data_IF_629643612229
#
_entry.id   IF_629643612229
#
_cell.length_a   1.000
_cell.length_b   1.000
_cell.length_c   1.000
_cell.angle_alpha   90.00
_cell.angle_beta   90.00
_cell.angle_gamma   90.00
#
_symmetry.space_group_name_H-M   'P 1'
#
loop_
_entity.id
_entity.type
_entity.pdbx_description
1 polymer ?
#
# COMPACT_ATOMS: atom_id res chain seq x y z
N UNK A 1 -3.01 20.30 13.08
CA UNK A 1 -1.31 20.37 12.31
C UNK A 1 -1.02 20.16 11.12
N UNK A 2 -1.56 21.44 10.25
CA UNK A 2 -1.51 21.41 8.83
C UNK A 2 -0.21 21.22 8.63
N UNK A 3 0.97 21.58 8.75
CA UNK A 3 1.79 21.16 8.35
C UNK A 3 2.47 19.46 8.17
N UNK A 4 2.37 19.29 9.36
CA UNK A 4 2.45 17.38 9.72
C UNK A 4 1.76 16.71 8.25
N UNK A 5 0.27 17.32 8.62
CA UNK A 5 -0.30 16.64 7.53
C UNK A 5 -0.24 16.99 6.16
N UNK A 6 0.39 17.99 5.80
CA UNK A 6 0.95 18.24 4.31
C UNK A 6 1.94 17.36 4.06
N UNK A 7 3.35 17.34 4.99
CA UNK A 7 4.27 16.22 4.85
C UNK A 7 3.88 15.10 4.63
N UNK A 8 3.32 14.39 5.31
CA UNK A 8 2.41 13.40 5.31
C UNK A 8 2.00 12.70 4.13
N UNK A 9 0.70 13.75 3.19
CA UNK A 9 0.43 13.52 2.31
C UNK A 9 1.40 13.65 0.73
N UNK A 10 2.88 14.20 0.85
CA UNK A 10 3.62 14.42 0.36
C UNK A 10 4.38 13.07 0.39
N UNK A 11 4.80 12.32 1.51
CA UNK A 11 5.43 11.31 1.71
C UNK A 11 4.31 10.26 1.09
N UNK A 12 3.14 10.35 1.54
CA UNK A 12 2.02 9.02 0.94
C UNK A 12 1.92 9.22 -0.85
N UNK A 13 1.76 10.35 -1.01
CA UNK A 13 1.96 10.04 -3.00
C UNK A 13 3.19 10.11 -3.29
N UNK A 14 4.69 10.57 -2.75
CA UNK A 14 6.00 9.84 -2.66
C UNK A 14 5.55 7.84 -3.36
N UNK A 15 5.78 7.79 -1.94
CA UNK A 15 5.99 6.59 -1.74
C UNK A 15 4.55 5.32 -1.84
N UNK A 16 3.54 5.69 -2.79
CA UNK A 16 2.37 4.82 -2.88
C UNK A 16 2.38 5.37 -4.98
N UNK A 17 3.63 6.28 -5.17
CA UNK A 17 3.39 6.41 -6.48
C UNK A 17 3.86 4.92 -7.60
N UNK A 18 3.46 4.46 -8.25
CA UNK A 18 3.20 3.40 -9.25
C UNK A 18 4.57 3.83 -9.95
N UNK A 19 5.53 2.15 -10.03
CA UNK A 19 7.06 2.03 -10.31
C UNK A 19 7.42 2.57 -11.66
N UNK A 20 8.35 2.85 -12.00
CA UNK A 20 8.85 3.01 -13.14
C UNK A 20 8.16 2.46 -14.06
N UNK A 21 7.85 2.34 -15.76
CA UNK A 21 7.65 1.51 -16.37
C UNK A 21 8.73 1.46 -17.32
N UNK A 22 9.02 -0.11 -17.72
CA UNK A 22 10.60 0.51 -19.37
C UNK A 22 9.30 -0.17 -19.96
N UNK A 23 9.66 0.61 -21.22
CA UNK A 23 9.00 0.80 -22.52
C UNK A 23 9.65 1.25 -23.29
N UNK A 24 9.28 0.88 -24.99
CA UNK A 24 9.66 0.80 -26.24
C UNK A 24 9.71 2.53 -26.60
N UNK A 25 8.77 2.88 -26.34
CA UNK A 25 8.15 4.33 -26.81
C UNK A 25 8.51 5.05 -25.45
N UNK A 26 9.30 5.20 -24.51
CA UNK A 26 9.83 6.07 -23.08
C UNK A 26 10.22 6.98 -23.24
N UNK A 27 11.55 6.76 -24.47
CA UNK A 27 11.60 8.41 -24.91
C UNK A 27 10.47 9.17 -25.64
N UNK A 28 9.91 8.67 -26.55
CA UNK A 28 9.08 9.78 -27.12
C UNK A 28 7.46 9.44 -26.29
N UNK A 29 7.40 9.00 -25.51
CA UNK A 29 6.47 9.73 -24.43
C UNK A 29 6.85 11.05 -23.59
N UNK A 30 7.98 10.74 -23.43
CA UNK A 30 8.87 12.14 -22.52
C UNK A 30 9.26 12.98 -23.27
N UNK A 31 9.89 12.85 -24.55
CA UNK A 31 9.14 13.85 -25.35
C UNK A 31 8.41 14.86 -25.81
N UNK A 32 7.13 13.80 -26.31
CA UNK A 32 6.24 14.14 -26.43
C UNK A 32 5.45 15.16 -25.43
N UNK A 33 5.39 14.59 -24.21
CA UNK A 33 5.21 15.24 -22.66
C UNK A 33 5.68 16.43 -22.90
N UNK A 34 6.89 16.64 -22.77
CA UNK A 34 7.92 18.09 -22.91
C UNK A 34 7.46 18.85 -24.11
N UNK A 35 7.21 18.33 -24.98
CA UNK A 35 6.42 19.09 -26.48
C UNK A 35 4.81 19.97 -26.04
N UNK A 36 4.34 18.87 -25.15
CA UNK A 36 2.77 19.58 -24.73
C UNK A 36 2.58 20.59 -23.75
N UNK A 37 4.16 20.71 -23.09
CA UNK A 37 4.17 21.59 -21.85
C UNK A 37 4.73 22.98 -22.74
N UNK A 38 5.60 22.81 -23.87
CA UNK A 38 5.74 23.63 -24.65
C UNK A 38 4.69 24.60 -25.53
N UNK A 39 3.72 23.67 -25.53
CA UNK A 39 2.24 24.08 -26.31
C UNK A 39 1.27 25.07 -25.02
N UNK A 40 1.32 24.36 -23.61
CA UNK A 40 0.72 24.78 -22.95
C UNK A 40 1.29 26.31 -22.30
N UNK A 41 2.98 26.57 -22.20
CA UNK A 41 3.13 27.56 -22.14
C UNK A 41 3.02 29.04 -23.14
N UNK A 42 3.00 28.07 -24.89
CA UNK A 42 3.01 29.12 -25.85
C UNK A 42 1.02 29.47 -25.22
N UNK A 43 0.38 29.08 -24.78
CA UNK A 43 -0.80 29.35 -24.65
C UNK A 43 -0.72 30.43 -23.72
N UNK A 44 -0.47 30.28 -22.74
CA UNK A 44 -0.75 31.15 -21.89
C UNK A 44 0.45 32.23 -22.03
N UNK A 45 1.64 32.27 -22.56
CA UNK A 45 1.67 33.54 -23.62
C UNK A 45 1.33 34.20 -24.47
N UNK A 46 -0.10 33.49 -24.47
CA UNK A 46 -0.95 34.31 -25.93
C UNK A 46 -2.35 35.05 -24.96
N UNK A 47 -2.29 34.27 -23.96
CA UNK A 47 -3.53 34.55 -22.33
C UNK A 47 -3.04 35.90 -21.91
N UNK A 48 -1.68 36.12 -21.43
CA UNK A 48 -1.19 37.03 -20.90
C UNK A 48 -0.95 38.08 -22.44
N UNK A 49 -0.63 37.94 -22.92
CA UNK A 49 -1.01 39.19 -24.36
C UNK A 49 -2.14 40.07 -24.42
N UNK A 50 -3.51 38.98 -24.27
CA UNK A 50 -4.42 39.51 -24.44
C UNK A 50 -4.76 40.60 -22.73
N UNK A 51 -4.68 39.66 -21.76
CA UNK A 51 -4.83 40.16 -20.66
C UNK A 51 -3.63 42.08 -20.84
N UNK A 52 -2.72 41.90 -21.26
CA UNK A 52 -1.67 42.89 -20.95
C UNK A 52 -2.68 43.57 -22.32
N UNK A 53 -3.00 43.46 -23.50
CA UNK A 53 -3.58 44.43 -24.16
C UNK A 53 -5.02 45.27 -23.41
N UNK A 54 -5.93 44.19 -22.54
CA UNK A 54 -7.24 44.82 -22.11
C UNK A 54 -6.68 45.95 -21.14
N UNK A 55 -5.20 45.92 -20.60
CA UNK A 55 -4.64 46.67 -19.06
C UNK A 55 -4.49 47.92 -19.80
N UNK A 56 -3.92 48.00 -21.02
CA UNK A 56 -3.09 48.69 -21.86
C UNK A 56 -4.65 49.55 -22.48
N UNK A 57 -5.40 49.11 -22.77
CA UNK A 57 -6.61 49.36 -23.96
C UNK A 57 -7.96 50.23 -22.51
N UNK A 58 -7.45 49.61 -21.55
CA UNK A 58 -8.39 50.14 -20.50
C UNK A 58 -10.23 49.97 -21.27
N UNK A 59 -9.70 48.67 -21.52
CA UNK A 59 -10.99 47.95 -22.40
C UNK A 59 -11.49 46.64 -21.06
N UNK A 60 -12.16 46.44 -19.97
CA UNK A 60 -12.18 45.58 -19.30
C UNK A 60 -13.68 45.03 -19.49
N UNK A 61 -14.70 45.27 -20.25
CA UNK A 61 -16.26 44.91 -20.70
C UNK A 61 -16.72 45.32 -19.02
N UNK A 62 -18.01 45.43 -19.39
CA UNK A 62 -19.30 45.76 -18.12
C UNK A 62 -19.29 45.38 -17.03
N UNK A 63 -18.19 43.62 -16.90
CA UNK A 63 -18.46 42.78 -15.51
C UNK A 63 -17.51 42.75 -14.97
N UNK A 64 -15.69 43.44 -15.42
CA UNK A 64 -14.47 43.19 -15.32
C UNK A 64 -13.72 44.00 -14.28
N UNK A 65 -13.67 44.26 -13.13
CA UNK A 65 -12.94 45.35 -12.62
C UNK A 65 -11.27 44.94 -13.15
N UNK A 66 -10.48 46.10 -13.02
CA UNK A 66 -9.25 45.90 -13.10
C UNK A 66 -8.52 45.29 -12.26
N UNK A 67 -8.58 45.34 -11.02
CA UNK A 67 -8.24 44.29 -9.75
C UNK A 67 -8.35 42.82 -9.77
N UNK A 68 -9.68 42.01 -10.80
CA UNK A 68 -9.85 41.21 -11.41
C UNK A 68 -8.84 40.63 -12.57
N UNK A 69 -8.63 41.57 -13.93
CA UNK A 69 -7.67 41.80 -14.63
C UNK A 69 -6.44 41.31 -14.14
N UNK A 70 -5.85 42.27 -13.39
CA UNK A 70 -4.73 41.67 -12.15
C UNK A 70 -4.26 40.92 -11.28
N UNK A 71 -5.39 39.82 -10.89
CA UNK A 71 -5.59 39.27 -10.18
C UNK A 71 -5.21 37.65 -10.98
N UNK A 72 -6.04 37.86 -12.67
CA UNK A 72 -5.70 37.21 -13.54
C UNK A 72 -4.48 36.73 -14.08
N UNK A 73 -3.68 37.95 -14.01
CA UNK A 73 -1.99 38.22 -14.98
C UNK A 73 -1.38 37.69 -13.91
N UNK A 74 -1.73 37.76 -12.36
CA UNK A 74 -0.57 37.40 -11.69
C UNK A 74 -1.12 35.87 -11.55
N UNK A 75 -2.42 35.19 -11.65
CA UNK A 75 -1.83 33.79 -11.25
C UNK A 75 -1.69 33.20 -13.22
N UNK A 76 -1.72 33.76 -14.17
CA UNK A 76 -1.41 33.06 -15.59
C UNK A 76 0.49 33.26 -15.37
N UNK A 77 1.08 34.17 -15.19
CA UNK A 77 2.40 34.56 -14.62
C UNK A 77 2.94 33.12 -13.69
N UNK A 78 2.31 32.82 -12.54
CA UNK A 78 2.61 32.01 -11.82
C UNK A 78 2.33 30.57 -12.59
N UNK A 79 1.34 30.62 -13.20
CA UNK A 79 1.14 29.01 -13.62
C UNK A 79 2.44 29.01 -14.62
N UNK A 80 2.63 30.31 -15.54
CA UNK A 80 3.59 30.03 -16.62
C UNK A 80 5.37 29.81 -15.47
N UNK A 81 5.43 30.45 -15.22
CA UNK A 81 6.95 30.21 -14.20
C UNK A 81 6.63 28.70 -13.64
N UNK A 82 5.85 27.80 -12.62
CA UNK A 82 5.93 26.60 -12.68
C UNK A 82 6.08 25.64 -13.87
N UNK A 83 5.07 25.89 -15.00
CA UNK A 83 5.52 25.25 -16.47
C UNK A 83 6.94 25.28 -16.98
N UNK A 84 7.68 26.54 -16.68
CA UNK A 84 9.15 25.99 -16.75
C UNK A 84 9.83 26.02 -16.21
N UNK A 85 9.87 25.68 -14.93
CA UNK A 85 10.59 25.10 -13.76
C UNK A 85 10.19 23.47 -14.21
N UNK A 86 8.84 23.12 -14.71
CA UNK A 86 8.95 21.97 -15.05
C UNK A 86 9.76 21.41 -16.83
N UNK A 87 9.55 22.15 -17.60
CA UNK A 87 10.19 22.15 -18.30
C UNK A 87 11.92 22.33 -18.16
N UNK A 88 12.23 23.14 -17.69
CA UNK A 88 13.36 22.85 -17.36
C UNK A 88 14.40 21.44 -16.44
N UNK A 89 13.43 21.30 -15.39
CA UNK A 89 13.93 20.15 -15.12
C UNK A 89 13.62 18.80 -15.62
N UNK A 90 12.83 18.40 -16.26
CA UNK A 90 12.47 17.22 -17.13
C UNK A 90 13.71 17.69 -18.65
N UNK A 91 13.81 18.48 -19.01
CA UNK A 91 14.99 18.79 -20.16
C UNK A 91 16.08 18.65 -19.27
N UNK A 92 16.63 18.83 -18.39
CA UNK A 92 17.76 18.42 -17.49
C UNK A 92 17.64 16.81 -17.07
N UNK A 93 16.57 16.35 -16.81
CA UNK A 93 16.47 14.75 -16.93
C UNK A 93 16.64 13.90 -17.81
N UNK A 94 16.43 14.71 -19.28
CA UNK A 94 16.61 14.33 -20.29
C UNK A 94 18.28 14.53 -20.84
N UNK A 95 18.68 15.41 -20.47
CA UNK A 95 20.12 16.13 -20.48
C UNK A 95 19.80 16.89 -21.79
N UNK A 96 19.27 17.37 -22.54
CA UNK A 96 18.89 18.35 -23.01
C UNK A 96 18.68 19.94 -22.96
N UNK A 97 19.20 20.79 -23.79
CA UNK A 97 18.76 22.12 -23.67
C UNK A 97 17.79 23.42 -24.86
N UNK A 98 17.54 22.51 -25.47
CA UNK A 98 16.51 23.13 -26.96
C UNK A 98 15.08 22.11 -27.36
N UNK A 99 14.30 23.01 -27.69
CA UNK A 99 13.13 22.19 -28.11
C UNK A 99 13.34 21.39 -29.81
N UNK A 100 14.77 22.37 -30.62
CA UNK A 100 14.78 21.47 -31.84
C UNK A 100 15.98 19.83 -31.31
N UNK A 101 16.36 20.13 -30.22
CA UNK A 101 17.24 19.03 -29.95
C UNK A 101 16.24 17.52 -29.67
N UNK A 102 15.07 18.35 -29.17
CA UNK A 102 14.19 17.18 -28.66
C UNK A 102 13.06 16.28 -29.72
N UNK A 103 13.22 16.97 -30.73
CA UNK A 103 12.58 16.45 -31.50
C UNK A 103 13.53 15.05 -32.31
N UNK A 104 14.70 15.52 -32.40
CA UNK A 104 16.17 15.05 -32.55
C UNK A 104 16.03 13.52 -31.70
N UNK A 105 15.41 13.44 -30.59
CA UNK A 105 16.00 12.42 -29.85
C UNK A 105 14.45 11.61 -29.62
N UNK A 106 13.97 11.67 -30.66
CA UNK A 106 12.99 10.40 -30.81
C UNK A 106 13.34 9.13 -31.30
N UNK A 107 13.10 8.05 -31.16
CA UNK A 107 13.61 7.09 -31.43
C UNK A 107 15.50 6.70 -31.17
N UNK A 108 16.00 7.48 -30.13
CA UNK A 108 17.49 7.50 -29.99
C UNK A 108 17.64 6.24 -29.28
N UNK A 109 18.00 5.20 -29.25
CA UNK A 109 18.21 4.03 -28.58
C UNK A 109 19.20 4.31 -27.36
N UNK A 110 19.87 5.19 -27.24
CA UNK A 110 21.06 4.86 -26.25
C UNK A 110 19.95 5.90 -25.14
N UNK A 111 19.32 6.51 -25.36
CA UNK A 111 18.66 7.39 -24.71
C UNK A 111 17.37 6.61 -24.16
N UNK A 112 17.01 5.89 -24.85
CA UNK A 112 16.12 4.50 -24.50
C UNK A 112 16.46 3.37 -23.86
N UNK A 113 17.94 2.89 -23.64
CA UNK A 113 18.45 2.10 -22.96
C UNK A 113 18.81 2.68 -21.70
N UNK A 114 19.65 4.04 -21.75
CA UNK A 114 19.60 5.14 -20.60
C UNK A 114 18.08 5.16 -19.34
N UNK A 115 17.34 5.45 -20.00
CA UNK A 115 16.41 5.50 -19.22
C UNK A 115 15.46 4.37 -18.75
N UNK A 116 15.13 3.29 -20.03
CA UNK A 116 14.58 2.25 -19.41
C UNK A 116 16.03 1.56 -17.82
N UNK A 117 17.13 1.35 -18.26
CA UNK A 117 17.98 1.01 -17.25
C UNK A 117 18.37 1.97 -15.58
N UNK A 118 17.73 3.09 -16.17
CA UNK A 118 17.57 3.93 -14.71
C UNK A 118 16.25 3.07 -13.93
N UNK A 119 15.15 3.32 -14.53
CA UNK A 119 13.81 2.43 -14.03
C UNK A 119 13.64 0.87 -13.74
N UNK A 120 14.68 0.12 -14.74
CA UNK A 120 15.32 -1.38 -13.98
C UNK A 120 16.01 -0.86 -12.73
N UNK A 121 16.74 -0.39 -12.22
CA UNK A 121 17.30 0.48 -11.34
C UNK A 121 16.25 0.73 -10.39
N UNK A 122 15.83 1.46 -10.44
CA UNK A 122 14.64 2.04 -9.51
C UNK A 122 13.97 0.82 -8.96
N UNK A 123 13.48 -0.13 -9.78
CA UNK A 123 12.84 -0.84 -9.90
C UNK A 123 13.30 -2.28 -8.87
N UNK A 124 14.43 -2.51 -8.80
CA UNK A 124 15.43 -3.12 -8.35
C UNK A 124 15.71 -2.97 -6.94
N UNK A 125 16.17 -1.54 -7.35
CA UNK A 125 16.11 -0.95 -5.35
C UNK A 125 14.72 -1.19 -4.21
N UNK A 126 13.27 -0.59 -5.38
CA UNK A 126 12.49 -0.78 -4.25
C UNK A 126 12.45 -2.40 -4.28
N UNK A 127 12.54 -3.22 -5.16
CA UNK A 127 12.09 -4.70 -4.88
C UNK A 127 12.66 -5.51 -3.72
N UNK A 128 14.57 -4.31 -3.62
CA UNK A 128 15.34 -5.36 -2.22
C UNK A 128 14.77 -4.68 -1.13
N UNK A 129 14.09 -3.41 -1.02
CA UNK A 129 13.80 -3.13 0.37
C UNK A 129 12.58 -3.72 0.64
N UNK A 130 12.06 -3.72 -0.41
CA UNK A 130 10.61 -4.52 -0.17
C UNK A 130 10.97 -5.84 0.46
N UNK A 131 12.15 -6.31 0.01
CA UNK A 131 12.29 -7.64 0.86
C UNK A 131 13.22 -7.41 1.86
N UNK A 132 14.21 -6.86 1.91
CA UNK A 132 14.30 -6.54 3.70
C UNK A 132 13.42 -6.00 4.52
N UNK A 133 12.39 -5.79 4.58
CA UNK A 133 11.55 -5.18 4.73
C UNK A 133 10.37 -6.61 5.44
N UNK A 134 10.31 -7.47 4.15
CA UNK A 134 9.44 -8.57 4.61
C UNK A 134 10.63 -9.62 5.54
N UNK A 135 12.06 -9.99 5.49
CA UNK A 135 12.83 -10.56 6.55
C UNK A 135 12.69 -9.45 7.82
N UNK A 136 12.76 -8.39 7.93
CA UNK A 136 12.47 -7.85 9.25
C UNK A 136 11.09 -8.78 9.81
N UNK A 137 9.99 -8.07 9.18
CA UNK A 137 8.55 -8.55 9.39
C UNK A 137 9.05 -10.18 9.69
N UNK A 138 9.52 -10.67 9.24
CA UNK A 138 9.85 -12.05 9.57
C UNK A 138 10.85 -12.30 11.10
N UNK A 139 11.82 -11.58 11.29
CA UNK A 139 12.63 -11.48 12.72
C UNK A 139 12.03 -10.52 13.60
N UNK A 140 10.85 -9.74 13.51
CA UNK A 140 9.90 -9.22 14.61
C UNK A 140 8.69 -10.27 15.15
N UNK A 141 8.36 -10.95 14.30
CA UNK A 141 7.23 -12.35 14.60
C UNK A 141 7.97 -12.93 15.43
N UNK A 142 9.08 -13.56 15.04
CA UNK A 142 9.71 -14.82 15.69
C UNK A 142 9.85 -14.04 17.24
N UNK A 143 10.69 -12.73 17.57
CA UNK A 143 10.68 -12.56 18.70
C UNK A 143 9.72 -12.22 19.69
N UNK A 144 8.43 -12.08 19.44
CA UNK A 144 7.13 -11.71 19.81
C UNK A 144 6.33 -12.62 19.67
N UNK A 145 6.25 -13.95 19.27
CA UNK A 145 5.36 -15.14 19.18
C UNK A 145 5.67 -16.58 19.60
N UNK A 146 5.45 -17.25 20.58
CA UNK A 146 6.26 -18.59 20.89
C UNK A 146 5.91 -20.20 20.00
N UNK A 147 4.22 -19.63 20.14
CA UNK A 147 3.48 -21.18 20.04
C UNK A 147 3.07 -21.49 18.26
N UNK A 148 3.11 -20.23 17.55
CA UNK A 148 2.75 -20.02 15.79
C UNK A 148 3.55 -20.02 14.80
N UNK A 149 4.90 -20.64 15.26
CA UNK A 149 6.55 -20.25 14.59
C UNK A 149 6.59 -20.78 13.11
N UNK A 150 6.21 -22.22 12.87
CA UNK A 150 6.27 -22.88 11.79
C UNK A 150 5.08 -22.87 10.50
N UNK A 151 4.29 -22.21 10.89
CA UNK A 151 2.86 -21.85 9.40
C UNK A 151 3.59 -20.49 9.27
N UNK A 152 4.15 -19.39 9.65
CA UNK A 152 3.89 -18.02 9.42
C UNK A 152 5.73 -18.07 8.62
N UNK A 153 6.78 -18.84 9.01
CA UNK A 153 7.98 -19.19 8.80
C UNK A 153 8.31 -19.76 7.24
N UNK A 154 7.31 -20.64 7.03
CA UNK A 154 7.18 -21.02 5.79
C UNK A 154 6.23 -20.50 5.07
N UNK A 155 5.60 -19.44 4.94
CA UNK A 155 4.41 -18.89 3.72
C UNK A 155 5.81 -17.88 3.63
N UNK A 156 6.58 -17.18 4.46
CA UNK A 156 7.33 -15.85 4.33
C UNK A 156 8.41 -16.30 3.64
N UNK A 157 8.96 -17.44 3.90
CA UNK A 157 9.99 -18.13 3.19
C UNK A 157 10.20 -18.68 1.46
N UNK A 158 8.63 -18.74 1.67
CA UNK A 158 8.09 -19.26 0.24
C UNK A 158 7.96 -18.21 -0.29
N UNK A 159 7.26 -16.86 -0.20
CA UNK A 159 7.56 -15.69 -0.37
C UNK A 159 8.80 -15.03 -0.97
N UNK A 160 9.44 -15.43 -0.27
CA UNK A 160 11.00 -14.64 -0.22
C UNK A 160 11.48 -15.54 -1.28
N UNK A 161 11.68 -16.64 -1.38
CA UNK A 161 12.59 -17.79 -2.43
C UNK A 161 11.32 -17.60 -3.73
N UNK A 162 10.62 -17.47 -3.75
CA UNK A 162 9.91 -16.64 -5.18
C UNK A 162 9.93 -15.40 -5.65
N UNK A 163 10.16 -14.68 -4.71
CA UNK A 163 10.95 -13.13 -5.41
C UNK A 163 12.36 -12.92 -5.15
N UNK A 164 13.27 -14.08 -4.91
CA UNK A 164 14.81 -14.10 -5.32
C UNK A 164 14.69 -14.19 -6.68
N UNK A 165 14.66 -15.34 -7.72
CA UNK A 165 14.64 -15.99 -8.85
C UNK A 165 14.01 -14.30 -9.61
N UNK A 166 13.06 -13.36 -9.32
CA UNK A 166 12.67 -12.61 -10.33
C UNK A 166 13.31 -11.18 -9.76
N UNK A 167 13.86 -10.51 -8.60
CA UNK A 167 15.06 -10.10 -8.62
C UNK A 167 16.48 -10.27 -9.04
N UNK A 168 16.56 -11.21 -9.50
CA UNK A 168 18.17 -11.75 -10.08
C UNK A 168 17.83 -11.33 -11.12
N UNK A 169 16.53 -11.85 -11.95
CA UNK A 169 16.15 -11.84 -13.25
C UNK A 169 15.95 -9.90 -13.88
N UNK A 170 15.91 -9.46 -12.92
CA UNK A 170 15.79 -7.82 -12.88
C UNK A 170 17.36 -7.39 -13.38
N UNK A 171 18.05 -7.81 -11.96
CA UNK A 171 19.62 -7.70 -12.18
C UNK A 171 20.40 -7.93 -13.18
N UNK A 172 20.26 -8.90 -13.78
CA UNK A 172 20.53 -9.86 -15.13
C UNK A 172 20.04 -8.27 -15.84
N UNK A 173 18.64 -8.21 -16.37
CA UNK A 173 18.38 -7.73 -17.25
C UNK A 173 18.96 -5.92 -17.15
N UNK A 174 19.45 -5.53 -16.10
CA UNK A 174 20.09 -4.17 -16.12
C UNK A 174 21.42 -4.58 -16.53
N UNK A 175 22.01 -5.50 -16.09
CA UNK A 175 22.94 -5.23 -16.09
C UNK A 175 23.37 -5.62 -18.11
N UNK A 176 22.63 -6.16 -19.01
CA UNK A 176 22.42 -6.34 -19.95
C UNK A 176 22.43 -5.28 -20.97
N UNK A 177 21.27 -3.58 -20.02
CA UNK A 177 21.39 -2.84 -20.61
C UNK A 177 22.73 -2.20 -20.46
N UNK A 178 23.59 -2.35 -19.53
CA UNK A 178 24.89 -1.75 -19.21
C UNK A 178 25.73 -1.87 -20.48
N UNK A 179 25.85 -3.44 -20.85
CA UNK A 179 26.94 -4.02 -21.74
C UNK A 179 26.48 -3.18 -23.31
N UNK A 180 24.99 -3.33 -23.42
CA UNK A 180 24.35 -2.45 -24.45
C UNK A 180 24.72 -0.36 -24.36
N UNK A 181 24.35 -0.19 -23.43
CA UNK A 181 25.13 1.11 -23.41
C UNK A 181 26.68 1.14 -23.52
N UNK A 182 27.75 0.38 -23.33
CA UNK A 182 28.80 0.52 -23.05
C UNK A 182 29.36 -0.03 -24.82
N UNK A 183 28.79 -0.80 -25.41
CA UNK A 183 28.75 -1.19 -26.77
C UNK A 183 28.27 -0.24 -27.90
N UNK A 184 27.06 1.01 -27.34
CA UNK A 184 26.91 1.63 -28.09
C UNK A 184 28.05 3.53 -28.00
N UNK A 185 28.29 3.34 -26.46
CA UNK A 185 29.43 4.07 -26.30
C UNK A 185 30.88 4.45 -27.15
N UNK A 186 30.92 2.51 -27.42
CA UNK A 186 32.06 2.64 -28.03
C UNK A 186 32.25 2.50 -29.38
N UNK A 187 30.65 2.36 -30.24
CA UNK A 187 30.11 2.51 -31.73
C UNK A 187 29.74 4.48 -32.05
N UNK A 188 30.58 4.88 -30.64
CA UNK A 188 30.05 6.96 -31.02
C UNK A 188 29.05 6.90 -31.34
N UNK A 189 27.70 6.45 -31.16
CA UNK A 189 26.06 6.89 -31.08
C UNK A 189 25.73 7.04 -29.93
N UNK A 190 26.56 7.24 -28.88
CA UNK A 190 26.12 8.08 -27.61
C UNK A 190 26.16 9.44 -27.99
N UNK A 191 25.60 10.24 -26.90
CA UNK A 191 26.44 11.99 -26.94
C UNK A 191 27.66 11.73 -26.58
N UNK A 192 28.32 13.01 -26.55
CA UNK A 192 29.82 13.36 -26.35
C UNK A 192 29.87 13.42 -24.73
N UNK A 193 30.77 12.28 -24.07
CA UNK A 193 31.32 12.60 -22.63
C UNK A 193 30.37 11.60 -21.83
N UNK A 194 29.59 10.79 -22.15
CA UNK A 194 28.66 9.73 -21.79
C UNK A 194 29.44 9.08 -21.07
N UNK A 195 29.21 8.74 -19.81
CA UNK A 195 29.82 7.59 -18.91
C UNK A 195 28.91 6.51 -18.71
N UNK A 196 29.27 4.96 -19.02
CA UNK A 196 29.09 4.17 -18.90
C UNK A 196 28.18 3.76 -17.69
N UNK A 197 26.77 3.21 -17.34
CA UNK A 197 26.33 2.54 -15.91
C UNK A 197 27.53 1.48 -15.44
N UNK A 198 27.55 1.18 -14.18
CA UNK A 198 27.99 0.59 -13.12
C UNK A 198 27.28 -0.99 -13.43
N UNK A 199 27.35 -2.17 -13.89
CA UNK A 199 26.44 -3.19 -13.66
C UNK A 199 27.02 -3.59 -12.25
N UNK A 200 25.56 -4.34 -11.77
CA UNK A 200 25.87 -4.63 -10.87
C UNK A 200 26.00 -6.16 -10.21
N UNK A 201 26.59 -6.35 -9.15
CA UNK A 201 27.39 -7.90 -8.71
C UNK A 201 26.40 -8.14 -8.03
N UNK A 202 25.72 -9.57 -9.15
CA UNK A 202 25.03 -10.69 -8.21
C UNK A 202 25.32 -11.45 -7.55
N UNK A 203 26.68 -12.09 -7.03
CA UNK A 203 26.58 -12.59 -5.98
C UNK A 203 26.01 -12.23 -4.72
N UNK A 204 26.71 -10.53 -4.42
CA UNK A 204 26.28 -9.81 -3.75
C UNK A 204 25.03 -9.36 -3.19
N UNK A 205 23.86 -9.53 -4.23
CA UNK A 205 22.87 -8.65 -4.53
C UNK A 205 22.00 -8.46 -3.13
N UNK A 206 21.86 -9.73 -2.51
CA UNK A 206 21.03 -10.30 -1.10
C UNK A 206 21.60 -9.63 0.05
N UNK A 207 23.41 -9.48 0.20
CA UNK A 207 24.08 -9.21 1.41
C UNK A 207 24.13 -7.54 1.28
N UNK A 208 22.95 -6.99 1.01
CA UNK A 208 23.11 -5.47 0.29
C UNK A 208 23.68 -4.35 1.92
N UNK A 209 24.96 -3.95 1.42
CA UNK A 209 25.60 -3.12 2.08
C UNK A 209 24.78 -1.53 1.99
N UNK A 210 25.56 -0.35 2.44
CA UNK A 210 25.09 0.99 2.27
C UNK A 210 26.05 1.36 0.98
N UNK A 211 27.20 1.25 0.86
CA UNK A 211 28.50 1.25 -0.22
C UNK A 211 28.00 0.32 -1.09
N UNK A 212 27.09 -0.60 -1.22
CA UNK A 212 26.74 -1.13 -2.74
C UNK A 212 26.46 0.00 -4.07
N UNK A 213 27.26 -0.61 -5.03
CA UNK A 213 27.26 0.13 -6.83
C UNK A 213 25.24 0.09 -6.68
N UNK A 214 24.57 -0.68 -6.04
CA UNK A 214 23.03 -0.33 -6.54
C UNK A 214 22.94 0.80 -5.93
N UNK A 215 23.13 1.78 -5.12
CA UNK A 215 22.81 3.18 -4.32
C UNK A 215 23.38 3.87 -5.32
N UNK A 216 24.78 3.81 -6.41
CA UNK A 216 24.95 5.37 -7.06
C UNK A 216 24.42 5.13 -8.52
N UNK A 217 24.35 6.53 -9.07
CA UNK A 217 23.47 5.95 -10.11
C UNK A 217 24.63 6.77 -11.45
N UNK A 218 25.63 6.59 -11.18
CA UNK A 218 26.65 6.51 -12.19
C UNK A 218 26.26 6.03 -13.45
N UNK A 219 26.22 7.62 -14.50
CA UNK A 219 25.94 7.31 -15.77
C UNK A 219 24.55 7.46 -16.22
N UNK A 220 23.25 6.79 -15.16
CA UNK A 220 22.30 7.22 -15.02
C UNK A 220 21.45 8.25 -14.92
N UNK A 221 22.13 8.62 -13.90
CA UNK A 221 21.16 10.72 -13.77
C UNK A 221 22.27 11.57 -13.74
N UNK A 222 21.86 12.77 -14.19
CA UNK A 222 22.43 14.47 -13.49
C UNK A 222 21.55 14.95 -12.53
N UNK A 223 21.91 14.45 -11.25
CA UNK A 223 20.84 15.02 -9.98
C UNK A 223 19.94 15.67 -9.88
N UNK A 224 18.87 14.44 -9.30
CA UNK A 224 17.57 14.66 -8.79
C UNK A 224 17.46 15.44 -7.68
N UNK A 225 17.00 16.91 -7.63
CA UNK A 225 17.35 18.42 -6.83
C UNK A 225 17.82 17.73 -5.66
N UNK A 226 18.56 18.58 -4.89
CA UNK A 226 19.46 18.59 -3.97
C UNK A 226 18.57 18.98 -2.33
N UNK A 227 16.99 19.31 -3.01
CA UNK A 227 16.31 19.71 -1.72
C UNK A 227 15.45 18.27 -0.88
N UNK A 228 16.09 17.69 0.24
CA UNK A 228 15.24 16.75 0.80
C UNK A 228 14.15 17.10 1.57
N UNK A 229 13.08 16.34 1.12
CA UNK A 229 11.96 16.70 1.94
C UNK A 229 11.85 16.64 3.16
N UNK A 230 11.26 17.30 4.07
CA UNK A 230 10.86 17.59 5.59
C UNK A 230 10.76 16.14 5.88
N UNK A 231 9.94 15.86 5.66
CA UNK A 231 9.13 14.45 5.83
C UNK A 231 10.59 13.28 5.47
N UNK A 232 11.69 13.44 5.10
CA UNK A 232 12.52 12.35 4.88
C UNK A 232 13.80 13.14 5.74
N UNK A 233 14.10 14.13 5.81
CA UNK A 233 15.79 14.91 6.18
C UNK A 233 15.32 15.47 7.70
N UNK A 234 14.48 15.66 8.13
CA UNK A 234 13.65 16.64 9.40
C UNK A 234 12.74 15.45 10.29
N UNK A 235 14.28 15.01 11.20
CA UNK A 235 13.93 14.05 12.81
C UNK A 235 12.26 14.80 13.23
N UNK A 236 12.73 15.82 13.64
CA UNK A 236 11.49 16.18 14.70
C UNK A 236 10.17 16.07 13.72
N UNK A 237 10.24 16.41 12.33
CA UNK A 237 8.99 16.18 10.99
C UNK A 237 8.65 14.74 10.93
N UNK A 238 9.75 13.68 11.05
CA UNK A 238 9.57 12.23 10.88
C UNK A 238 8.67 12.07 12.37
N UNK A 239 9.63 12.48 13.38
CA UNK A 239 8.96 12.12 14.65
C UNK A 239 7.37 12.52 15.11
N UNK A 240 6.85 13.83 14.62
CA UNK A 240 5.58 14.83 14.29
C UNK A 240 5.12 13.71 13.54
N UNK A 241 5.07 13.47 12.47
CA UNK A 241 4.27 12.79 11.88
C UNK A 241 3.72 11.45 11.83
N UNK A 242 4.49 10.28 13.10
CA UNK A 242 4.33 9.22 13.76
C UNK A 242 3.97 9.53 14.53
N UNK A 243 3.59 10.36 15.80
CA UNK A 243 3.11 10.92 17.13
C UNK A 243 1.64 11.42 16.83
N UNK A 244 1.37 11.91 15.19
CA UNK A 244 0.09 12.45 14.75
C UNK A 244 -0.65 11.19 14.35
N UNK A 245 0.15 10.44 13.52
CA UNK A 245 -0.45 9.02 13.24
C UNK A 245 -0.79 8.34 14.41
N UNK A 246 0.11 8.37 14.85
CA UNK A 246 -0.64 7.62 16.53
C UNK A 246 -1.75 8.06 17.01
N UNK A 247 -2.15 9.32 17.39
CA UNK A 247 -2.98 9.89 18.05
C UNK A 247 -4.20 9.80 16.39
N UNK A 248 -4.22 9.74 15.55
CA UNK A 248 -5.27 9.50 14.65
C UNK A 248 -5.34 8.20 14.89
N UNK A 249 -4.87 6.99 14.96
CA UNK A 249 -4.94 5.58 15.37
C UNK A 249 -5.76 5.56 16.48
N UNK A 250 -5.11 5.79 17.73
CA UNK A 250 -6.34 5.86 19.26
C UNK A 250 -7.42 6.32 18.66
N UNK A 251 -7.63 7.65 17.77
CA UNK A 251 -8.84 7.87 17.90
C UNK A 251 -9.96 6.50 17.68
N UNK A 252 -9.62 6.45 16.17
CA UNK A 252 -9.70 5.73 15.46
C UNK A 252 -10.22 4.07 15.87
N UNK A 253 -9.51 3.52 16.95
CA UNK A 253 -9.42 2.30 17.56
C UNK A 253 -10.69 2.55 18.77
N UNK A 254 -11.07 3.96 19.26
CA UNK A 254 -11.70 4.25 20.51
C UNK A 254 -13.09 4.19 19.92
N UNK A 255 -12.55 4.33 18.52
CA UNK A 255 -14.38 4.66 18.24
C UNK A 255 -14.48 3.56 17.46
N UNK A 256 -13.93 2.28 17.00
CA UNK A 256 -14.13 0.79 16.57
C UNK A 256 -14.47 -0.07 17.65
N UNK A 257 -13.98 0.15 19.28
CA UNK A 257 -14.50 -0.37 20.11
C UNK A 257 -15.35 -0.20 20.57
N UNK A 258 -16.02 1.58 20.91
CA UNK A 258 -17.08 1.98 21.06
C UNK A 258 -18.26 0.83 20.22
N UNK A 259 -18.09 1.18 18.75
CA UNK A 259 -19.00 0.44 18.03
C UNK A 259 -18.88 -1.20 18.49
N UNK A 260 -17.90 -1.63 18.43
CA UNK A 260 -17.82 -3.28 18.87
C UNK A 260 -18.29 -3.63 19.73
N UNK A 261 -18.49 -2.45 21.29
CA UNK A 261 -18.98 -2.56 22.74
C UNK A 261 -20.77 -2.81 22.37
N UNK A 262 -21.40 -1.52 21.34
CA UNK A 262 -22.33 -1.52 21.20
C UNK A 262 -22.86 -3.12 20.70
N UNK A 263 -22.28 -3.11 19.45
CA UNK A 263 -22.96 -4.29 19.14
C UNK A 263 -23.15 -4.95 19.65
N UNK A 264 -22.22 -5.65 20.25
CA UNK A 264 -22.16 -6.90 21.14
C UNK A 264 -23.66 -6.70 22.73
N UNK A 265 -23.54 -5.66 22.64
CA UNK A 265 -24.92 -5.07 23.61
C UNK A 265 -26.35 -5.67 23.11
N UNK A 266 -26.44 -5.10 22.18
CA UNK A 266 -27.47 -5.37 20.83
C UNK A 266 -27.59 -6.59 20.99
N UNK A 267 -26.75 -7.30 20.07
CA UNK A 267 -26.52 -8.60 20.02
C UNK A 267 -26.73 -9.60 21.17
N UNK A 268 -26.27 -9.45 22.10
CA UNK A 268 -27.09 -9.53 23.72
C UNK A 268 -28.32 -9.42 23.92
N UNK A 269 -28.68 -8.81 23.32
CA UNK A 269 -30.19 -8.51 23.80
C UNK A 269 -31.10 -9.18 22.84
N UNK A 270 -30.64 -8.73 21.72
CA UNK A 270 -31.78 -9.55 20.52
C UNK A 270 -31.56 -11.47 20.62
N UNK A 271 -30.43 -11.84 21.18
CA UNK A 271 -30.36 -13.31 21.37
C UNK A 271 -30.86 -13.60 22.73
N UNK A 272 -31.16 -12.71 23.76
CA UNK A 272 -32.11 -12.87 25.05
C UNK A 272 -33.20 -12.79 24.64
N UNK A 273 -33.80 -12.03 23.88
CA UNK A 273 -34.84 -12.25 23.03
C UNK A 273 -35.36 -13.18 22.51
N UNK A 274 -34.64 -13.45 21.64
CA UNK A 274 -34.97 -14.75 20.38
C UNK A 274 -34.91 -16.15 21.20
N UNK A 275 -34.21 -16.48 22.41
CA UNK A 275 -33.73 -17.43 23.38
C UNK A 275 -35.21 -17.84 24.22
N UNK A 276 -35.61 -16.55 24.60
CA UNK A 276 -36.72 -16.59 25.48
C UNK A 276 -37.92 -17.17 24.41
N UNK A 277 -38.13 -16.18 23.76
CA UNK A 277 -39.38 -16.47 22.64
C UNK A 277 -39.49 -17.83 21.81
N UNK A 278 -38.18 -18.59 21.61
CA UNK A 278 -38.14 -19.92 21.80
C UNK A 278 -38.17 -20.96 22.43
N UNK A 279 -37.65 -20.64 23.83
CA UNK A 279 -38.39 -21.66 24.94
C UNK A 279 -40.12 -21.32 24.67
N UNK A 280 -40.50 -20.43 25.21
CA UNK A 280 -41.98 -19.97 25.48
C UNK A 280 -42.74 -20.71 24.09
N UNK A 281 -42.32 -20.87 22.53
CA UNK A 281 -42.83 -21.60 21.32
C UNK A 281 -43.05 -22.87 21.33
N UNK A 282 -41.73 -23.46 22.04
CA UNK A 282 -40.99 -25.12 22.04
C UNK A 282 -42.22 -25.76 22.62
N UNK A 283 -42.57 -26.84 21.66
CA UNK A 283 -43.27 -27.66 22.64
C UNK A 283 -42.96 -29.04 22.60
N UNK A 284 -41.45 -29.43 21.59
CA UNK A 284 -40.37 -30.31 22.10
C UNK A 284 -39.45 -30.55 23.84
N UNK A 285 -39.74 -31.12 24.00
CA UNK A 285 -39.27 -30.64 25.52
C UNK A 285 -37.82 -31.42 25.66
N UNK A 286 -37.19 -31.95 24.57
CA UNK A 286 -35.52 -32.05 24.50
C UNK A 286 -35.36 -31.13 23.70
N UNK A 287 -35.96 -30.53 22.84
CA UNK A 287 -35.00 -29.22 21.81
C UNK A 287 -35.28 -28.25 23.18
N UNK A 288 -36.25 -28.05 23.96
CA UNK A 288 -36.82 -27.03 24.90
C UNK A 288 -35.42 -27.24 25.92
N UNK A 289 -35.21 -28.24 26.58
CA UNK A 289 -33.76 -28.42 27.35
C UNK A 289 -32.67 -27.85 26.96
N UNK A 290 -32.23 -28.05 25.73
CA UNK A 290 -31.08 -28.04 24.80
C UNK A 290 -31.36 -25.92 25.22
N UNK A 291 -32.50 -25.37 24.51
CA UNK A 291 -32.50 -24.02 24.82
C UNK A 291 -32.37 -23.60 25.87
N UNK A 292 -32.65 -24.05 27.09
CA UNK A 292 -32.59 -23.90 28.84
C UNK A 292 -30.97 -23.88 28.84
N UNK A 293 -30.11 -24.59 28.48
CA UNK A 293 -28.31 -25.03 28.83
C UNK A 293 -28.22 -23.68 27.72
N UNK A 294 -28.52 -23.60 26.74
CA UNK A 294 -27.73 -22.55 26.28
C UNK A 294 -28.53 -21.16 26.65
N UNK A 295 -29.96 -20.44 27.25
CA UNK A 295 -29.79 -19.26 27.83
C UNK A 295 -28.82 -19.51 29.26
N UNK A 296 -28.94 -19.79 29.99
CA UNK A 296 -27.74 -19.79 31.06
C UNK A 296 -26.40 -19.83 30.61
N UNK A 297 -25.98 -20.67 29.38
CA UNK A 297 -24.60 -20.14 28.92
C UNK A 297 -24.51 -18.34 28.37
N UNK A 298 -25.84 -18.25 27.98
CA UNK A 298 -26.06 -17.00 27.02
C UNK A 298 -25.26 -15.74 28.65
N UNK A 299 -26.55 -15.89 29.48
CA UNK A 299 -26.55 -15.42 30.36
C UNK A 299 -24.55 -15.13 31.62
N UNK A 300 -24.10 -16.51 31.44
CA UNK A 300 -22.76 -16.82 31.30
C UNK A 300 -21.61 -15.45 30.89
N UNK A 301 -22.32 -15.33 29.42
CA UNK A 301 -21.23 -14.99 28.46
C UNK A 301 -21.62 -13.07 28.33
N UNK A 302 -23.06 -12.98 28.89
CA UNK A 302 -23.29 -11.43 29.00
C UNK A 302 -22.49 -10.87 30.18
N UNK A 303 -22.13 -11.80 31.16
CA UNK A 303 -21.86 -11.07 32.47
C UNK A 303 -20.44 -10.84 32.75
N UNK A 304 -19.89 -12.17 31.80
CA UNK A 304 -18.32 -11.59 31.73
C UNK A 304 -17.90 -10.45 30.58
N UNK A 305 -18.91 -10.52 29.64
CA UNK A 305 -18.56 -9.56 28.87
C UNK A 305 -19.07 -7.89 29.42
N UNK A 306 -20.20 -7.91 29.80
CA UNK A 306 -20.58 -6.48 30.93
C UNK A 306 -19.34 -6.04 32.13
N UNK A 307 -18.57 -7.04 31.95
CA UNK A 307 -17.64 -6.54 33.41
C UNK A 307 -16.75 -5.92 32.45
N UNK A 308 -16.12 -6.53 31.52
CA UNK A 308 -14.71 -6.30 30.91
C UNK A 308 -14.93 -5.46 30.19
N UNK A 309 -16.21 -4.53 29.62
CA UNK A 309 -16.40 -3.22 28.88
C UNK A 309 -17.42 -2.54 29.43
N UNK A 310 -17.49 -2.58 30.61
CA UNK A 310 -18.02 -1.69 31.82
C UNK A 310 -17.09 -0.07 31.33
N UNK A 311 -16.09 0.09 31.28
CA UNK A 311 -15.58 1.61 31.66
C UNK A 311 -15.75 1.45 29.91
N UNK A 312 -15.77 1.14 28.98
CA UNK A 312 -16.35 1.26 27.69
C UNK A 312 -17.44 2.41 27.32
N UNK A 313 -17.58 3.45 26.99
CA UNK A 313 -19.31 3.77 26.46
C UNK A 313 -19.52 3.61 25.02
N UNK A 314 -20.69 3.33 25.06
CA UNK A 314 -21.67 3.02 23.67
C UNK A 314 -21.67 4.35 23.06
N UNK A 315 -21.17 3.65 21.32
CA UNK A 315 -21.29 4.83 20.46
C UNK A 315 -22.37 5.66 20.22
N UNK A 316 -23.47 5.17 20.51
CA UNK A 316 -24.59 5.74 20.56
C UNK A 316 -26.20 5.93 21.50
N UNK A 317 -26.96 6.41 21.16
CA UNK A 317 -27.72 6.04 22.77
C UNK A 317 -28.56 4.74 22.35
N UNK A 318 -28.15 4.22 23.69
CA UNK A 318 -28.73 2.87 23.39
C UNK A 318 -29.48 2.37 24.78
N UNK A 319 -30.76 1.49 24.60
CA UNK A 319 -31.63 0.78 25.18
C UNK A 319 -30.65 0.80 26.51
N UNK A 320 -31.25 0.97 28.05
CA UNK A 320 -30.47 0.86 29.24
C UNK A 320 -30.23 -0.98 29.06
N UNK A 321 -29.57 -1.96 29.55
CA UNK A 321 -29.29 -2.96 29.33
C UNK A 321 -28.96 -3.86 28.49
N UNK A 322 -28.53 -5.40 29.01
CA UNK A 322 -27.93 -6.55 28.17
C UNK A 322 -28.88 -6.96 27.28
N UNK A 323 -30.41 -7.17 28.20
CA UNK A 323 -31.65 -7.91 27.99
C UNK A 323 -31.77 -8.38 28.91
N UNK A 324 -30.96 -9.22 29.72
CA UNK A 324 -30.89 -10.21 31.05
C UNK A 324 -31.20 -9.40 32.45
N UNK A 325 -31.94 -10.11 33.23
CA UNK A 325 -31.88 -8.52 34.30
C UNK A 325 -30.92 -8.66 35.03
N UNK A 326 -30.29 -8.21 35.73
CA UNK A 326 -28.63 -7.48 36.40
C UNK A 326 -28.91 -8.17 37.49
N UNK A 327 -29.70 -8.85 38.25
CA UNK A 327 -29.49 -9.64 39.34
C UNK A 327 -29.84 -11.29 39.24
N UNK A 328 -30.02 -11.23 37.34
CA UNK A 328 -29.97 -12.76 36.88
C UNK A 328 -28.44 -12.86 36.28
N UNK A 329 -28.12 -11.51 35.77
CA UNK A 329 -26.11 -11.92 35.83
C UNK A 329 -25.09 -11.86 36.70
N UNK A 330 -25.25 -11.31 37.94
CA UNK A 330 -24.93 -11.24 39.25
C UNK A 330 -25.17 -13.11 39.96
N UNK A 331 -26.15 -13.66 39.56
CA UNK A 331 -26.46 -14.94 40.03
C UNK A 331 -25.36 -15.96 39.60
N UNK A 332 -25.79 -15.35 38.10
CA UNK A 332 -24.85 -16.46 36.92
C UNK A 332 -23.36 -15.90 37.32
N UNK A 333 -22.39 -14.99 37.54
CA UNK A 333 -21.02 -15.22 37.87
C UNK A 333 -20.61 -15.31 38.69
N UNK A 334 -21.96 -15.73 39.55
CA UNK A 334 -21.45 -16.21 41.79
C UNK A 334 -21.38 -17.88 41.31
N UNK A 335 -22.21 -17.80 40.42
CA UNK A 335 -22.45 -19.67 40.09
C UNK A 335 -21.38 -20.49 39.55
N UNK A 336 -20.28 -19.56 38.30
CA UNK A 336 -19.57 -19.87 37.45
C UNK A 336 -18.22 -20.14 38.84
N UNK A 337 -18.11 -18.63 39.38
CA UNK A 337 -17.05 -18.75 40.48
C UNK A 337 -16.82 -19.64 41.04
N UNK A 338 -18.00 -20.21 41.45
CA UNK A 338 -18.37 -21.14 43.17
C UNK A 338 -17.54 -22.48 42.13
N UNK A 339 -18.46 -22.73 40.88
CA UNK A 339 -17.88 -24.00 40.36
C UNK A 339 -16.65 -23.40 39.78
N UNK A 340 -15.72 -23.20 39.32
CA UNK A 340 -14.09 -23.24 39.57
C UNK A 340 -13.81 -23.08 40.71
N UNK A 341 -13.93 -22.97 41.89
CA UNK A 341 -13.80 -23.57 43.38
C UNK A 341 -13.63 -25.03 43.41
N UNK A 342 -15.17 -25.39 43.23
CA UNK A 342 -15.62 -26.77 43.52
C UNK A 342 -14.87 -27.69 42.41
N UNK A 343 -14.06 -27.39 41.35
CA UNK A 343 -13.43 -28.20 40.13
C UNK A 343 -11.81 -28.44 41.00
N UNK A 344 -11.60 -27.88 41.66
CA UNK A 344 -9.87 -27.82 42.13
C UNK A 344 -10.00 -28.96 43.35
N UNK A 345 -11.10 -29.45 43.16
CA UNK A 345 -11.18 -30.46 44.46
C UNK A 345 -11.62 -31.85 43.87
N UNK A 346 -12.01 -32.28 43.13
CA UNK A 346 -12.28 -33.83 42.47
C UNK A 346 -11.36 -34.85 41.87
N UNK A 347 -10.63 -35.23 42.66
CA UNK A 347 -10.13 -36.25 42.15
C UNK A 347 -10.82 -37.56 41.89
N UNK A 348 -11.75 -37.74 40.76
CA UNK A 348 -11.90 -39.00 40.57
C UNK A 348 -12.12 -39.30 39.14
N UNK A 349 -11.03 -40.05 38.19
CA UNK A 349 -11.41 -41.01 36.80
C UNK A 349 -11.92 -40.29 35.72
N UNK A 350 -10.83 -39.76 34.47
CA UNK A 350 -10.73 -39.69 33.37
C UNK A 350 -11.53 -41.07 32.99
N UNK A 351 -12.89 -40.35 32.60
CA UNK A 351 -13.43 -41.58 31.82
C UNK A 351 -13.48 -40.96 30.14
N UNK A 352 -13.07 -41.34 29.60
CA UNK A 352 -12.00 -41.43 28.14
C UNK A 352 -13.20 -42.00 27.11
N UNK A 353 -14.31 -40.84 27.19
CA UNK A 353 -15.18 -41.22 25.95
C UNK A 353 -14.97 -40.31 25.10
N UNK A 354 -13.93 -40.99 24.16
CA UNK A 354 -13.91 -40.89 23.07
C UNK A 354 -15.27 -40.89 22.31
N UNK A 355 -15.85 -39.81 21.76
CA UNK A 355 -16.78 -39.50 20.82
C UNK A 355 -16.18 -38.73 19.84
N UNK A 356 -16.39 -39.70 17.94
CA UNK A 356 -15.74 -39.04 17.13
C UNK A 356 -16.64 -38.12 16.78
N UNK A 357 -16.50 -37.26 17.42
CA UNK A 357 -17.17 -36.03 16.61
C UNK A 357 -16.10 -36.03 14.62
N UNK A 358 -16.75 -36.32 14.06
CA UNK A 358 -15.96 -35.88 12.57
C UNK A 358 -16.15 -33.89 12.63
N UNK A 359 -14.84 -33.78 12.72
CA UNK A 359 -14.07 -32.66 12.63
C UNK A 359 -14.59 -31.85 10.97
N UNK A 360 -15.60 -31.52 10.86
CA UNK A 360 -15.75 -31.15 9.71
C UNK A 360 -15.06 -30.00 9.84
N UNK A 361 -14.00 -29.71 9.16
CA UNK A 361 -13.16 -28.79 8.42
C UNK A 361 -13.58 -27.36 8.56
N UNK A 362 -12.98 -26.67 9.74
CA UNK A 362 -13.31 -25.65 10.27
C UNK A 362 -11.26 -25.07 10.60
N UNK A 363 -11.34 -25.97 9.41
CA UNK A 363 -9.78 -25.25 9.40
C UNK A 363 -9.75 -23.59 8.31
N UNK A 364 -10.94 -23.39 7.92
CA UNK A 364 -11.22 -22.24 7.37
C UNK A 364 -11.06 -20.84 8.46
N UNK A 365 -12.70 -21.30 9.19
CA UNK A 365 -12.78 -20.17 10.50
C UNK A 365 -10.99 -20.19 11.39
N UNK A 366 -10.61 -21.21 11.46
CA UNK A 366 -9.22 -21.05 12.31
C UNK A 366 -8.57 -20.35 11.80
N UNK A 367 -8.15 -20.34 10.16
CA UNK A 367 -7.31 -19.72 9.57
C UNK A 367 -7.54 -18.30 9.52
N UNK A 368 -9.15 -17.58 9.25
CA UNK A 368 -9.77 -16.52 8.94
C UNK A 368 -9.19 -15.50 10.38
N UNK A 369 -9.87 -16.05 11.37
CA UNK A 369 -9.39 -15.61 12.72
C UNK A 369 -8.33 -15.83 13.43
N UNK A 370 -7.05 -16.42 13.03
CA UNK A 370 -5.23 -16.52 12.65
C UNK A 370 -5.37 -15.14 12.14
N UNK A 371 -5.52 -15.09 11.07
CA UNK A 371 -5.07 -14.17 10.11
C UNK A 371 -5.61 -12.49 10.16
N UNK A 372 -6.81 -12.68 11.20
CA UNK A 372 -7.25 -11.55 12.42
C UNK A 372 -6.16 -10.96 13.81
N UNK A 373 -6.16 -12.11 14.26
CA UNK A 373 -5.31 -11.91 15.56
C UNK A 373 -3.76 -11.58 15.10
N UNK A 374 -2.88 -12.25 13.70
CA UNK A 374 -1.69 -11.81 13.37
C UNK A 374 -1.91 -9.92 12.68
N UNK A 375 -3.16 -9.38 12.37
CA UNK A 375 -3.59 -8.82 11.87
C UNK A 375 -3.17 -7.26 12.96
N UNK A 376 -4.06 -7.80 14.03
CA UNK A 376 -4.38 -7.04 15.13
C UNK A 376 -3.05 -7.22 16.20
N UNK A 377 -2.23 -8.15 16.33
CA UNK A 377 -0.79 -8.17 17.29
C UNK A 377 0.05 -7.12 16.47
N UNK A 378 0.64 -7.23 14.84
CA UNK A 378 0.71 -6.25 14.26
C UNK A 378 0.36 -4.77 14.28
N UNK A 379 -1.04 -4.55 14.26
CA UNK A 379 -1.67 -3.18 14.81
C UNK A 379 -1.55 -2.54 16.10
N UNK A 380 -0.88 -3.45 17.50
CA UNK A 380 -0.17 -2.91 18.41
C UNK A 380 0.91 -2.73 18.60
N UNK A 381 1.46 -3.10 17.55
CA UNK A 381 3.19 -3.03 17.35
C UNK A 381 3.94 -1.93 15.81
N UNK A 382 2.79 -1.53 15.04
CA UNK A 382 2.72 -0.63 14.00
C UNK A 382 2.87 1.17 14.44
N UNK A 383 3.15 1.05 15.61
CA UNK A 383 2.95 2.65 15.70
C UNK A 383 3.81 3.11 14.85
N UNK A 384 3.55 2.82 13.34
CA UNK A 384 4.56 4.38 12.34
C UNK A 384 3.98 3.72 10.97
N UNK A 385 4.11 2.44 10.21
CA UNK A 385 4.05 2.59 8.89
C UNK A 385 2.66 1.34 8.36
N UNK A 386 1.66 2.03 8.44
CA UNK A 386 0.70 1.14 7.57
C UNK A 386 0.71 0.85 6.05
N UNK A 387 1.54 0.16 5.60
CA UNK A 387 1.74 -0.07 4.26
C UNK A 387 0.72 -0.94 4.08
N UNK A 388 -0.20 -0.49 2.70
CA UNK A 388 -1.22 -1.17 2.95
C UNK A 388 -1.31 -2.87 2.32
N UNK A 389 -2.46 -3.61 2.75
CA UNK A 389 -2.50 -4.76 2.20
C UNK A 389 -2.48 -4.80 0.52
N UNK A 390 -1.81 -5.56 0.52
CA UNK A 390 -1.22 -6.09 -1.19
C UNK A 390 -2.53 -7.03 -1.30
N UNK A 391 -3.51 -7.03 -2.00
CA UNK A 391 -4.10 -8.07 -2.53
C UNK A 391 -3.69 -8.57 -4.04
N UNK A 392 -2.47 -9.42 -3.40
CA UNK A 392 -1.67 -10.36 -4.58
C UNK A 392 -2.17 -10.84 -5.77
N UNK A 393 -3.40 -10.77 -5.89
CA UNK A 393 -4.24 -12.05 -6.50
C UNK A 393 -4.85 -11.17 -8.03
N UNK A 394 -4.46 -9.53 -8.17
CA UNK A 394 -4.70 -9.61 -9.50
C UNK A 394 -3.74 -8.69 -10.74
N UNK A 395 -2.20 -9.49 -10.32
CA UNK A 395 -1.61 -8.50 -11.33
C UNK A 395 -0.33 -9.90 -12.05
N UNK A 396 -0.89 -10.99 -12.30
CA UNK A 396 -0.50 -11.71 -12.86
C UNK A 396 -0.96 -12.70 -13.84
N UNK A 397 -1.89 -11.76 -14.38
CA UNK A 397 -1.83 -11.98 -16.05
C UNK A 397 -1.43 -10.61 -16.71
N UNK A 398 -0.31 -11.41 -17.07
CA UNK A 398 -0.08 -10.57 -18.53
C UNK A 398 1.41 -11.94 -19.30
N UNK A 399 1.03 -13.02 -19.73
CA UNK A 399 1.73 -13.68 -20.51
C UNK A 399 1.71 -12.94 -21.77
N UNK A 400 2.81 -12.57 -21.84
CA UNK A 400 3.48 -12.63 -23.24
C UNK A 400 3.49 -13.10 -24.76
N UNK A 401 2.28 -13.09 -25.18
CA UNK A 401 2.43 -13.73 -26.65
C UNK A 401 2.60 -12.58 -27.95
N UNK A 402 3.51 -12.72 -28.08
CA UNK A 402 3.60 -11.58 -29.29
C UNK A 402 4.02 -12.14 -30.46
N UNK A 403 3.38 -12.86 -31.35
CA UNK A 403 3.40 -13.97 -32.39
C UNK A 403 4.86 -13.27 -33.13
N UNK A 404 5.27 -14.01 -33.48
CA UNK A 404 6.51 -14.30 -34.29
C UNK A 404 6.26 -14.24 -36.34
N UNK A 405 6.44 -12.93 -36.52
CA UNK A 405 6.02 -12.31 -37.80
C UNK A 405 6.84 -13.31 -38.71
N UNK A 406 6.70 -14.56 -39.06
CA UNK A 406 7.15 -15.00 -40.58
C UNK A 406 6.87 -14.21 -41.87
N UNK A 407 7.99 -13.64 -42.33
CA UNK A 407 7.91 -13.44 -43.56
C UNK A 407 7.88 -14.21 -44.92
N UNK A 408 7.06 -14.69 -45.32
CA UNK A 408 6.63 -15.47 -46.67
C UNK A 408 6.76 -14.52 -47.42
N UNK A 409 7.69 -14.93 -48.65
CA UNK A 409 7.75 -14.32 -49.57
C UNK A 409 6.91 -14.56 -50.86
N UNK A 410 6.05 -13.74 -51.73
CA UNK A 410 5.28 -14.10 -52.64
C UNK A 410 5.78 -15.03 -53.78
N UNK A 411 4.77 -16.55 -53.19
CA UNK A 411 5.42 -17.39 -54.52
C UNK A 411 4.14 -18.10 -55.31
N UNK A 412 3.58 -17.88 -56.52
CA UNK A 412 2.68 -18.31 -57.17
C UNK A 412 3.49 -19.64 -57.66
N UNK A 413 1.40 -20.44 -57.29
CA UNK A 413 1.46 -21.86 -57.88
C UNK A 413 0.38 -21.95 -58.24
N UNK A 414 -0.38 -22.57 -59.04
CA UNK A 414 -2.03 -22.78 -59.30
C UNK A 414 -1.78 -24.80 -58.86
N UNK A 415 -3.22 -24.87 -58.30
CA UNK A 415 -3.67 -26.13 -57.83
C UNK A 415 -3.93 -27.14 -59.63
N UNK A 416 -3.65 -28.32 -59.51
CA UNK A 416 -4.93 -28.97 -60.22
C UNK A 416 -4.82 -30.39 -59.51
N UNK A 417 -6.05 -30.42 -59.71
CA UNK A 417 -6.92 -31.98 -59.60
C UNK A 417 -7.05 -32.07 -57.99
#
# INVERSE_FOLDING_TARGET
MPLLEKEWKEQVAAQTKPLARQSKNIVNNAVKEIMALYTARNAFAVELGGLDHKLIAGDYGDDMLVEDVLAAHVAVVDKQKAIEDTIKTKQKKLGVRDQENLKNLMGNKFLQLKLNARALKQRLRDRLRNRKFELERLERAYRNTTSNETKLHSHVQKQVNWQQPTIARLAKKYNDMCYDMTKQIKEGKAPQKTIAPVPINRDTLFSLDVDDDIWQDIGLDQHESEVIPGWLGDEKVCEGIKAMLSVKRCIEEIARIKRERSALQEWSREEWEAINVAIATCEDEDIKHQLLIRKVQHLSLCAQWREQVSLIPGAYHMLSGWGPNEVEMESALKELSQEQIDDEGSDDEQLNCTYDIEEEDNNNVIEETEVLAVSDAYRASDNGLSFGRWDLENLWEDVEDGEESVLEATGSRKWPR
#
